data_IF_896492608918
#
_entry.id   IF_896492608918
#
_cell.length_a   1.000
_cell.length_b   1.000
_cell.length_c   1.000
_cell.angle_alpha   90.00
_cell.angle_beta   90.00
_cell.angle_gamma   90.00
#
_symmetry.space_group_name_H-M   'P 1'
#
loop_
_entity.id
_entity.type
_entity.pdbx_description
1 polymer ?
#
# COMPACT_ATOMS: atom_id res chain seq x y z
N UNK A 1 8.76 4.23 -6.70
CA UNK A 1 7.27 3.59 -5.90
C UNK A 1 7.87 2.18 -5.94
N UNK A 2 7.43 1.81 -4.67
CA UNK A 2 7.33 0.28 -4.53
C UNK A 2 5.70 -0.25 -4.66
N UNK A 3 5.60 -1.31 -5.34
CA UNK A 3 4.08 -2.26 -5.77
C UNK A 3 4.13 -3.39 -5.05
N UNK A 4 3.26 -3.93 -3.96
CA UNK A 4 3.58 -5.51 -3.24
C UNK A 4 2.48 -5.85 -2.86
N UNK A 5 2.35 -7.47 -3.24
CA UNK A 5 1.19 -8.40 -3.39
C UNK A 5 0.92 -9.12 -2.15
N UNK A 6 0.16 -9.04 -1.33
CA UNK A 6 0.06 -8.74 0.01
C UNK A 6 -1.15 -9.99 0.37
N UNK A 7 -0.87 -10.97 1.38
CA UNK A 7 -2.10 -11.79 1.39
C UNK A 7 -2.73 -10.84 3.08
N UNK A 8 -3.72 -10.90 3.08
CA UNK A 8 -4.16 -9.97 4.43
C UNK A 8 -5.34 -10.86 5.27
N UNK A 9 -5.73 -10.84 6.32
CA UNK A 9 -6.69 -11.44 7.13
C UNK A 9 -7.58 -10.33 6.62
N UNK A 10 -8.98 -10.62 6.87
CA UNK A 10 -10.42 -10.22 6.08
C UNK A 10 -10.33 -9.03 7.53
N UNK A 11 -10.87 -9.01 8.64
CA UNK A 11 -10.16 -8.61 10.16
C UNK A 11 -8.96 -7.46 10.52
N UNK A 12 -8.06 -8.04 10.04
CA UNK A 12 -6.66 -7.26 10.33
C UNK A 12 -6.06 -6.49 9.30
N UNK A 13 -6.47 -5.79 8.26
CA UNK A 13 -6.08 -5.55 7.09
C UNK A 13 -4.40 -4.56 7.15
N UNK A 14 -4.48 -4.02 8.89
CA UNK A 14 -3.22 -3.71 8.63
C UNK A 14 -2.30 -4.60 8.81
N UNK A 15 -2.07 -5.97 9.21
CA UNK A 15 -1.14 -7.05 8.72
C UNK A 15 -0.93 -7.93 7.39
N UNK A 16 -0.24 -7.67 6.68
CA UNK A 16 0.42 -8.35 5.82
C UNK A 16 0.49 -9.97 6.64
N UNK A 17 -0.10 -10.87 6.38
CA UNK A 17 0.83 -12.34 6.38
C UNK A 17 1.87 -12.60 5.59
N UNK A 18 1.82 -12.25 4.49
CA UNK A 18 2.47 -12.62 3.46
C UNK A 18 2.95 -11.96 1.77
N UNK A 19 4.10 -11.45 1.68
CA UNK A 19 4.38 -10.53 0.50
C UNK A 19 4.20 -11.90 -0.74
N UNK A 20 3.23 -11.72 -1.39
CA UNK A 20 3.84 -12.70 -2.69
C UNK A 20 4.48 -12.32 -3.65
N UNK A 21 4.59 -10.87 -3.85
CA UNK A 21 5.16 -10.48 -5.16
C UNK A 21 5.97 -9.10 -5.19
N UNK A 22 6.34 -8.10 -5.47
CA UNK A 22 6.70 -7.01 -5.84
C UNK A 22 7.32 -6.40 -6.86
N UNK A 23 6.95 -5.33 -7.28
CA UNK A 23 7.75 -4.32 -8.66
C UNK A 23 7.90 -3.27 -8.28
N UNK A 24 8.93 -2.52 -8.44
CA UNK A 24 9.86 -0.87 -8.19
C UNK A 24 9.12 -0.57 -9.57
N UNK A 25 8.70 0.52 -9.09
CA UNK A 25 8.29 1.80 -10.45
C UNK A 25 9.14 2.84 -10.08
N UNK A 26 10.31 2.52 -10.90
CA UNK A 26 11.17 3.61 -11.12
C UNK A 26 11.86 4.12 -12.61
N UNK A 27 12.07 5.28 -12.69
CA UNK A 27 12.21 6.17 -13.75
C UNK A 27 10.64 6.28 -14.85
N UNK A 28 9.49 6.05 -13.81
CA UNK A 28 8.39 6.18 -15.05
C UNK A 28 7.59 7.10 -14.62
N UNK A 29 7.76 8.46 -14.33
CA UNK A 29 6.92 9.05 -13.41
C UNK A 29 5.38 9.19 -14.26
N UNK A 30 4.65 9.01 -15.50
CA UNK A 30 3.55 8.68 -15.35
C UNK A 30 2.60 7.54 -15.26
N UNK A 31 3.42 6.88 -14.91
CA UNK A 31 2.94 5.62 -13.98
C UNK A 31 2.83 5.82 -12.72
N UNK A 32 4.14 6.02 -12.09
CA UNK A 32 4.13 6.53 -11.13
C UNK A 32 3.07 7.87 -10.77
N UNK A 33 2.85 8.88 -11.58
CA UNK A 33 1.75 9.35 -11.10
C UNK A 33 0.21 8.83 -11.51
N UNK A 34 0.10 7.93 -12.45
CA UNK A 34 -1.28 7.38 -12.73
C UNK A 34 -1.42 6.60 -11.45
N UNK A 35 -0.39 5.71 -10.76
CA UNK A 35 -0.70 4.82 -9.51
C UNK A 35 -1.17 5.47 -8.34
N UNK A 36 -0.14 7.34 -8.10
CA UNK A 36 -0.68 7.71 -7.19
C UNK A 36 -1.79 8.34 -6.81
N UNK A 37 -2.45 9.14 -7.94
CA UNK A 37 -3.94 9.21 -8.68
C UNK A 37 -5.23 7.92 -8.35
N UNK A 38 -4.56 6.48 -8.65
CA UNK A 38 -5.67 5.71 -8.43
C UNK A 38 -5.51 5.46 -6.46
N UNK A 39 -4.27 5.44 -5.82
CA UNK A 39 -4.47 5.11 -4.80
C UNK A 39 -4.80 6.35 -3.74
N UNK A 40 -4.92 8.01 -4.28
CA UNK A 40 -5.60 8.60 -3.81
C UNK A 40 -7.11 8.44 -3.78
N UNK A 41 -7.57 7.69 -4.82
CA UNK A 41 -8.66 7.71 -4.75
C UNK A 41 -9.50 6.50 -4.36
N UNK A 42 -8.84 5.02 -4.54
CA UNK A 42 -9.27 3.74 -4.01
C UNK A 42 -8.66 3.13 -2.63
N UNK A 43 -7.40 4.10 -2.59
CA UNK A 43 -7.24 3.33 -1.05
C UNK A 43 -7.97 3.21 -0.38
N UNK A 44 -8.26 1.87 0.65
CA UNK A 44 -8.58 1.07 2.07
C UNK A 44 -8.28 1.64 3.16
N UNK A 45 -6.90 2.33 3.07
CA UNK A 45 -6.53 2.73 4.17
C UNK A 45 -5.44 4.53 4.06
N UNK A 46 -5.68 5.14 4.90
CA UNK A 46 -5.52 6.43 5.04
C UNK A 46 -3.97 6.28 4.26
N UNK A 47 -3.33 7.83 3.58
CA UNK A 47 -1.80 8.06 3.02
C UNK A 47 -1.29 8.50 4.22
N UNK A 48 0.40 7.96 4.51
CA UNK A 48 1.11 8.57 5.96
C UNK A 48 0.43 7.75 7.02
N UNK A 49 -0.16 6.97 6.85
CA UNK A 49 -0.21 6.24 8.52
C UNK A 49 0.18 5.10 8.56
N UNK A 50 0.74 4.40 7.37
CA UNK A 50 0.78 2.84 7.19
C UNK A 50 2.46 2.25 7.05
N UNK A 51 2.96 2.84 8.07
CA UNK A 51 4.67 2.20 7.64
C UNK A 51 4.91 1.09 7.88
N UNK A 52 5.68 0.28 6.55
CA UNK A 52 5.55 -1.24 6.68
C UNK A 52 7.44 -1.16 6.38
N UNK A 53 8.02 -2.13 7.13
CA UNK A 53 9.56 -2.41 6.58
C UNK A 53 9.53 -3.56 5.78
N UNK A 54 10.32 -3.52 4.77
CA UNK A 54 10.46 -3.67 3.44
C UNK A 54 11.49 -3.99 3.65
N UNK A 55 12.60 -5.01 2.79
CA UNK A 55 13.76 -5.03 2.36
C UNK A 55 14.59 -4.63 3.00
N UNK A 56 14.44 -4.34 4.30
CA UNK A 56 15.34 -3.30 5.05
C UNK A 56 15.27 -1.83 5.49
N UNK A 57 14.14 -1.61 4.45
CA UNK A 57 13.94 -0.09 4.50
C UNK A 57 12.13 -0.23 4.98
N UNK A 58 12.13 1.38 5.24
CA UNK A 58 10.71 1.53 5.70
C UNK A 58 9.90 2.23 4.53
N UNK A 59 9.04 2.00 4.72
CA UNK A 59 7.67 2.67 3.34
C UNK A 59 6.70 3.52 3.74
N UNK A 60 6.63 4.38 3.43
CA UNK A 60 4.78 4.53 3.65
C UNK A 60 4.04 3.80 2.77
N UNK A 61 2.87 3.65 3.15
CA UNK A 61 2.46 2.77 1.97
C UNK A 61 0.59 2.81 1.92
N UNK A 62 -0.29 2.56 0.86
CA UNK A 62 -1.17 2.85 0.75
C UNK A 62 -1.84 0.85 0.53
N UNK A 63 -2.90 0.80 1.15
CA UNK A 63 -3.52 -0.58 0.14
C UNK A 63 -4.95 -0.43 -0.46
N UNK A 64 -4.26 -0.94 -1.75
CA UNK A 64 -6.04 -1.13 -2.89
C UNK A 64 -6.44 -1.93 -2.92
N UNK A 65 -7.58 -2.75 -3.01
CA UNK A 65 -7.79 -4.04 -3.57
C UNK A 65 -7.02 -4.46 -4.79
N UNK A 66 -6.61 -5.66 -4.85
CA UNK A 66 -5.92 -6.44 -5.56
C UNK A 66 -6.26 -6.65 -6.82
N UNK A 67 -7.94 -7.18 -7.30
CA UNK A 67 -8.35 -7.30 -8.22
C UNK A 67 -8.34 -5.90 -9.44
N UNK A 68 -9.01 -4.79 -8.74
CA UNK A 68 -9.40 -3.67 -9.44
C UNK A 68 -8.09 -3.06 -9.78
N UNK A 69 -6.73 -3.02 -8.65
CA UNK A 69 -5.68 -2.34 -9.08
C UNK A 69 -4.82 -3.32 -10.53
N UNK A 70 -5.45 -4.62 -10.14
CA UNK A 70 -4.66 -5.19 -11.34
C UNK A 70 -4.89 -5.11 -12.83
N UNK A 71 -6.35 -5.14 -13.06
CA UNK A 71 -7.28 -3.98 -14.30
C UNK A 71 -6.48 -3.00 -14.10
N UNK A 72 -6.82 -2.13 -13.33
CA UNK A 72 -6.09 -0.80 -13.87
C UNK A 72 -4.80 -0.77 -14.32
N UNK A 73 -3.62 -1.78 -14.02
CA UNK A 73 -2.21 -1.97 -14.25
C UNK A 73 -2.30 -2.45 -15.85
N UNK A 74 -3.74 -3.17 -16.28
CA UNK A 74 -3.65 -3.84 -17.89
C UNK A 74 -3.50 -2.70 -18.62
N UNK A 75 -4.06 -1.34 -18.53
CA UNK A 75 -3.76 -0.25 -19.48
C UNK A 75 -2.23 -0.35 -19.61
N UNK A 76 -1.50 -0.28 -18.94
CA UNK A 76 -0.56 -0.23 -18.67
C UNK A 76 0.70 -1.00 -19.18
N UNK A 77 0.03 -2.70 -19.43
CA UNK A 77 0.71 -3.50 -20.06
C UNK A 77 1.98 -3.14 -20.90
N UNK A 78 1.81 -2.11 -21.47
CA UNK A 78 3.10 -1.93 -22.44
C UNK A 78 4.10 -1.22 -21.70
N UNK A 79 4.12 -1.00 -20.70
CA UNK A 79 5.36 -1.10 -19.88
C UNK A 79 5.79 -2.32 -19.57
N UNK A 80 7.44 -2.84 -19.73
CA UNK A 80 8.05 -3.90 -19.54
C UNK A 80 7.67 -4.77 -18.30
N UNK A 81 8.36 -3.69 -17.09
CA UNK A 81 7.88 -4.61 -15.61
C UNK A 81 6.65 -4.47 -14.87
N UNK A 82 5.80 -3.84 -15.43
CA UNK A 82 4.35 -4.03 -15.38
C UNK A 82 4.07 -5.04 -16.42
N UNK A 83 3.92 -5.63 -16.96
CA UNK A 83 3.95 -6.51 -18.02
C UNK A 83 3.76 -7.75 -17.34
N UNK A 84 5.42 -8.26 -16.68
CA UNK A 84 6.03 -9.05 -16.31
C UNK A 84 5.22 -8.83 -15.03
N UNK A 85 4.77 -8.34 -14.13
CA UNK A 85 4.31 -8.32 -12.36
C UNK A 85 2.79 -8.77 -12.63
N UNK A 86 2.47 -8.60 -13.93
CA UNK A 86 0.93 -9.17 -13.91
C UNK A 86 0.88 -10.19 -14.84
N UNK A 87 1.63 -10.79 -15.32
CA UNK A 87 1.77 -12.03 -15.96
C UNK A 87 2.36 -13.20 -14.75
N UNK A 88 3.48 -12.90 -14.00
CA UNK A 88 3.13 -13.99 -12.72
C UNK A 88 2.34 -13.76 -11.69
N UNK A 89 1.87 -12.47 -11.75
CA UNK A 89 0.88 -12.67 -10.44
C UNK A 89 -0.50 -12.70 -10.46
N UNK A 90 -1.14 -12.20 -11.85
CA UNK A 90 -2.63 -11.80 -11.74
C UNK A 90 -3.21 -13.12 -11.22
N UNK A 91 -3.25 -14.45 -11.36
CA UNK A 91 -3.15 -15.95 -10.73
C UNK A 91 -3.71 -15.59 -9.26
N UNK A 92 -3.18 -14.83 -8.82
CA UNK A 92 -3.23 -14.62 -7.60
C UNK A 92 -4.21 -13.92 -6.92
N UNK A 93 -4.55 -12.85 -7.56
CA UNK A 93 -5.98 -12.01 -7.44
C UNK A 93 -7.25 -12.24 -8.12
N UNK A 94 -7.41 -13.48 -9.01
CA UNK A 94 -8.43 -14.13 -9.67
C UNK A 94 -9.17 -15.02 -8.53
N UNK A 95 -10.79 -14.76 -8.38
CA UNK A 95 -11.25 -15.70 -7.78
C UNK A 95 -10.93 -17.08 -8.07
N UNK A 96 -10.12 -17.72 -6.89
CA UNK A 96 -10.04 -19.17 -7.38
C UNK A 96 -11.23 -20.10 -6.51
N UNK A 97 -12.10 -21.34 -7.38
CA UNK A 97 -12.33 -22.06 -6.24
C UNK A 97 -12.06 -22.88 -4.87
N UNK A 98 -12.15 -22.37 -3.61
CA UNK A 98 -11.76 -22.55 -2.64
C UNK A 98 -10.63 -21.88 -2.04
N UNK A 99 -10.91 -20.60 -2.69
CA UNK A 99 -10.72 -19.35 -1.74
C UNK A 99 -10.54 -18.88 -0.06
N UNK A 100 -10.06 -19.19 0.41
CA UNK A 100 -10.47 -18.92 1.58
C UNK A 100 -11.09 -17.83 2.28
N UNK A 101 -11.81 -17.77 2.94
CA UNK A 101 -12.83 -16.66 3.50
C UNK A 101 -12.29 -15.53 4.17
N UNK A 102 -11.26 -16.31 5.23
CA UNK A 102 -11.09 -15.03 5.82
C UNK A 102 -9.77 -14.51 5.24
N UNK A 103 -9.13 -14.49 4.49
CA UNK A 103 -8.06 -13.95 3.57
C UNK A 103 -8.37 -13.31 2.49
N UNK A 104 -7.13 -12.30 2.10
CA UNK A 104 -7.82 -11.33 1.16
C UNK A 104 -6.40 -11.04 0.32
N UNK A 105 -6.35 -10.75 -0.89
CA UNK A 105 -5.42 -10.40 -1.51
C UNK A 105 -5.48 -8.57 -1.36
N UNK A 106 -4.43 -7.83 -1.31
CA UNK A 106 -4.46 -6.53 -1.72
C UNK A 106 -2.79 -6.26 -1.86
N UNK A 107 -2.98 -4.91 -2.78
CA UNK A 107 -1.48 -4.56 -3.16
C UNK A 107 -1.61 -3.42 -2.19
N UNK A 108 -0.53 -3.15 -1.47
CA UNK A 108 0.35 -2.09 -1.16
C UNK A 108 0.90 -1.21 -1.86
N UNK A 109 0.79 0.11 -2.00
CA UNK A 109 1.16 1.05 -3.04
C UNK A 109 2.94 1.33 -2.05
N UNK A 110 4.10 1.79 -2.03
CA UNK A 110 5.01 2.22 -1.07
C UNK A 110 6.04 3.52 -1.04
N UNK A 111 5.89 4.30 -0.56
CA UNK A 111 6.79 5.37 -0.90
C UNK A 111 7.85 5.53 0.02
N UNK A 112 9.21 5.61 -0.43
CA UNK A 112 10.53 5.56 0.50
C UNK A 112 9.80 6.52 1.31
N UNK A 113 9.84 5.94 2.82
CA UNK A 113 9.90 7.16 4.06
C UNK A 113 10.77 8.33 3.44
N UNK A 114 10.46 9.25 3.45
CA UNK A 114 11.38 10.73 3.30
C UNK A 114 11.76 10.49 5.27
N UNK A 115 12.78 11.52 5.54
CA UNK A 115 13.04 11.88 7.02
C UNK A 115 11.76 12.05 7.55
N UNK A 116 11.63 11.53 8.50
CA UNK A 116 10.40 10.97 9.08
C UNK A 116 9.25 11.73 9.51
N UNK A 117 8.29 11.62 9.12
CA UNK A 117 6.79 12.50 9.10
C UNK A 117 6.37 12.98 10.37
N UNK A 118 6.89 14.31 10.84
CA UNK A 118 6.59 15.06 11.77
C UNK A 118 5.27 14.18 12.60
N UNK A 119 5.82 13.66 13.61
CA UNK A 119 4.74 12.73 14.79
C UNK A 119 3.63 13.71 14.79
N UNK A 120 2.41 13.69 14.22
CA UNK A 120 1.41 14.02 13.84
C UNK A 120 0.47 13.57 15.47
N UNK A 121 1.01 14.13 16.51
CA UNK A 121 0.77 13.43 17.78
C UNK A 121 1.60 13.40 19.00
N UNK A 122 2.25 14.43 19.18
CA UNK A 122 3.39 15.20 19.80
C UNK A 122 2.24 15.79 20.79
N UNK A 123 1.54 15.36 21.73
CA UNK A 123 1.08 16.46 22.53
C UNK A 123 2.36 17.10 23.24
N UNK A 124 2.08 18.39 23.21
CA UNK A 124 3.32 19.16 24.14
C UNK A 124 3.05 19.22 25.50
N UNK A 125 4.11 18.39 25.95
CA UNK A 125 5.18 18.02 27.24
C UNK A 125 4.40 19.16 28.31
N UNK A 126 3.51 19.21 28.58
CA UNK A 126 3.19 20.59 30.09
C UNK A 126 2.74 21.60 29.64
N UNK A 127 1.08 21.82 29.55
CA UNK A 127 0.22 22.86 29.13
C UNK A 127 -0.28 22.62 30.88
N UNK A 128 -0.12 23.22 31.92
CA UNK A 128 -0.67 23.07 33.13
C UNK A 128 -2.17 23.60 33.13
N UNK A 129 -2.85 21.89 33.37
CA UNK A 129 -4.18 22.30 33.58
C UNK A 129 -4.78 23.25 34.90
N UNK A 130 -4.27 23.59 35.56
CA UNK A 130 -4.56 24.18 37.00
C UNK A 130 -5.30 25.86 36.70
N UNK A 131 -4.61 26.17 35.66
CA UNK A 131 -4.70 27.67 35.63
C UNK A 131 -6.55 27.97 35.04
N UNK A 132 -6.93 27.34 34.32
CA UNK A 132 -8.34 27.83 33.64
C UNK A 132 -9.67 27.25 34.97
N UNK A 133 -9.04 26.64 36.24
CA UNK A 133 -10.59 27.07 37.07
C UNK A 133 -10.00 27.59 38.17
N UNK A 134 -9.78 29.15 38.10
CA UNK A 134 -9.60 29.24 39.45
C UNK A 134 -10.43 31.23 38.91
#
# INVERSE_FOLDING_TARGET
MLITIELLLRDDLRRSLFTLGSMTVEQKPALESAISDYAGLYATTPPGVWVRSYKGRNWLTQSVPALPFFAFLADWRHVPDVSRFLDVYYRFVQPSPGAMSDVRVNVWIGWPDGPDPVAVGAAPPDDDYAALVA
#
